data_IF_471452373695
#
_entry.id   IF_471452373695
#
_cell.length_a   1.000
_cell.length_b   1.000
_cell.length_c   1.000
_cell.angle_alpha   90.00
_cell.angle_beta   90.00
_cell.angle_gamma   90.00
#
_symmetry.space_group_name_H-M   'P 1'
#
loop_
_entity.id
_entity.type
_entity.pdbx_description
1 polymer ?
#
# COMPACT_ATOMS: atom_id res chain seq x y z
N UNK A 1 -19.24 28.58 -22.72
CA UNK A 1 -18.42 28.65 -21.43
C UNK A 1 -17.23 28.55 -21.20
N UNK A 2 -16.33 29.01 -20.80
CA UNK A 2 -15.08 29.40 -20.62
C UNK A 2 -14.41 27.91 -19.76
N UNK A 3 -13.58 26.90 -21.11
CA UNK A 3 -12.84 25.90 -19.98
C UNK A 3 -11.66 26.56 -18.45
N UNK A 4 -12.29 25.72 -17.93
CA UNK A 4 -11.74 25.92 -16.39
C UNK A 4 -11.30 24.50 -16.35
N UNK A 5 -9.81 24.79 -15.50
CA UNK A 5 -8.89 23.55 -15.66
C UNK A 5 -8.22 23.86 -14.31
N UNK A 6 -8.14 22.60 -13.14
CA UNK A 6 -7.64 22.73 -12.19
C UNK A 6 -6.70 21.95 -12.25
N UNK A 7 -5.70 22.00 -11.48
CA UNK A 7 -4.16 21.15 -11.15
C UNK A 7 -3.88 21.14 -9.92
N UNK A 8 -3.02 20.04 -9.56
CA UNK A 8 -3.00 19.56 -8.44
C UNK A 8 -1.10 19.04 -8.43
N UNK A 9 -0.11 19.50 -7.82
CA UNK A 9 1.42 19.11 -8.17
C UNK A 9 1.36 18.71 -6.33
N UNK A 10 2.01 17.46 -6.25
CA UNK A 10 3.35 16.92 -5.34
C UNK A 10 4.51 16.48 -5.65
N UNK A 11 5.49 16.85 -4.59
CA UNK A 11 6.45 16.16 -5.06
C UNK A 11 6.14 14.77 -3.83
N UNK A 12 6.77 13.53 -4.57
CA UNK A 12 7.03 12.44 -3.55
C UNK A 12 8.50 11.74 -3.78
N UNK A 13 8.65 10.84 -3.01
CA UNK A 13 9.96 10.49 -3.13
C UNK A 13 10.52 9.68 -4.00
N UNK A 14 9.90 9.19 -4.86
CA UNK A 14 10.27 8.88 -6.45
C UNK A 14 9.01 8.26 -6.89
N UNK A 15 9.04 7.43 -7.90
CA UNK A 15 8.05 7.17 -9.35
C UNK A 15 8.43 6.01 -9.79
N UNK A 16 7.23 5.19 -9.85
CA UNK A 16 7.34 4.24 -10.50
C UNK A 16 7.43 3.71 -11.60
N UNK A 17 8.28 2.85 -12.33
CA UNK A 17 8.82 2.55 -13.55
C UNK A 17 7.81 2.18 -14.33
N UNK A 18 7.23 2.30 -15.59
CA UNK A 18 6.95 1.19 -16.44
C UNK A 18 7.62 0.31 -17.13
N UNK A 19 6.74 -0.97 -17.28
CA UNK A 19 7.37 -2.28 -17.94
C UNK A 19 8.27 -1.98 -18.87
N UNK A 20 7.98 -1.07 -19.97
CA UNK A 20 8.66 -0.74 -20.83
C UNK A 20 10.15 -0.28 -20.37
N UNK A 21 10.38 0.50 -19.80
CA UNK A 21 11.88 1.42 -19.26
C UNK A 21 12.63 0.23 -17.98
N UNK A 22 11.90 -0.92 -17.52
CA UNK A 22 12.75 -2.24 -17.09
C UNK A 22 13.71 -2.66 -18.09
N UNK A 23 13.77 -2.57 -19.49
CA UNK A 23 14.29 -3.31 -20.15
C UNK A 23 15.55 -2.61 -20.70
N UNK A 24 15.88 -1.15 -20.46
CA UNK A 24 17.37 -0.37 -20.91
C UNK A 24 17.47 0.16 -19.16
N UNK A 25 17.48 0.11 -18.00
CA UNK A 25 17.54 0.12 -17.08
C UNK A 25 18.79 -0.46 -17.00
N UNK A 26 20.24 -0.38 -16.95
CA UNK A 26 21.49 -0.72 -16.20
C UNK A 26 20.72 -1.01 -14.53
N UNK A 27 21.03 -2.85 -13.99
CA UNK A 27 21.17 -3.16 -13.23
C UNK A 27 21.30 -2.75 -11.74
N UNK A 28 21.39 -1.62 -11.78
CA UNK A 28 22.28 -0.89 -10.38
C UNK A 28 21.60 0.07 -9.45
N UNK A 29 20.96 -0.87 -8.43
CA UNK A 29 19.77 0.35 -7.30
C UNK A 29 19.31 -0.71 -6.62
N UNK A 30 18.83 -0.37 -5.60
CA UNK A 30 18.19 -1.44 -4.27
C UNK A 30 16.96 -1.99 -5.23
N UNK A 31 16.05 -0.56 -5.90
CA UNK A 31 14.60 -0.51 -6.20
C UNK A 31 14.97 -0.30 -7.63
N UNK A 32 15.38 -1.62 -8.86
CA UNK A 32 15.28 -1.04 -10.25
C UNK A 32 13.78 -0.61 -11.25
N UNK A 33 13.00 -0.50 -10.14
CA UNK A 33 11.89 0.37 -10.78
C UNK A 33 11.49 1.62 -9.97
N UNK A 34 11.80 2.30 -9.30
CA UNK A 34 12.03 3.35 -9.05
C UNK A 34 12.55 4.58 -9.94
N UNK A 35 11.98 5.54 -9.99
CA UNK A 35 12.73 6.49 -10.97
C UNK A 35 12.70 8.11 -9.97
N UNK A 36 13.31 8.71 -10.77
CA UNK A 36 12.80 10.11 -10.78
C UNK A 36 12.47 10.82 -11.74
N UNK A 37 11.52 11.64 -11.58
CA UNK A 37 10.96 12.41 -12.92
C UNK A 37 9.77 12.93 -12.58
N UNK A 38 8.80 13.17 -13.24
CA UNK A 38 7.52 13.97 -13.60
C UNK A 38 6.51 12.84 -13.94
N UNK A 39 5.49 12.04 -12.90
CA UNK A 39 4.08 11.92 -13.43
C UNK A 39 2.92 12.58 -13.28
N UNK A 40 2.18 12.66 -14.73
CA UNK A 40 1.27 13.78 -14.96
C UNK A 40 0.01 12.86 -15.09
N UNK A 41 -1.16 12.93 -14.64
CA UNK A 41 -2.38 12.49 -14.86
C UNK A 41 -3.21 13.82 -15.28
N UNK A 42 -3.71 13.47 -16.41
CA UNK A 42 -4.94 14.02 -16.74
C UNK A 42 -6.53 13.68 -16.84
N UNK A 43 -7.08 14.01 -16.17
CA UNK A 43 -8.42 13.90 -15.67
C UNK A 43 -9.74 14.80 -16.68
N UNK A 44 -10.67 14.04 -17.67
CA UNK A 44 -11.52 14.82 -18.54
C UNK A 44 -12.85 14.46 -18.25
N UNK A 45 -12.97 14.89 -16.45
CA UNK A 45 -14.29 14.79 -16.08
C UNK A 45 -15.47 15.93 -15.78
N UNK A 46 -16.31 16.41 -16.36
CA UNK A 46 -17.05 17.77 -15.37
C UNK A 46 -17.06 17.97 -14.55
N UNK A 47 -17.28 19.20 -14.04
CA UNK A 47 -16.76 19.72 -13.28
C UNK A 47 -18.08 19.61 -11.52
N UNK A 48 -18.27 18.35 -11.79
CA UNK A 48 -18.77 18.25 -10.58
C UNK A 48 -17.96 17.46 -9.70
N UNK A 49 -17.27 16.82 -9.99
CA UNK A 49 -15.78 15.69 -9.43
C UNK A 49 -15.06 16.46 -9.19
N UNK A 50 -14.79 18.03 -8.95
CA UNK A 50 -13.92 18.85 -8.83
C UNK A 50 -14.24 19.15 -7.46
N UNK A 51 -15.36 19.01 -6.75
CA UNK A 51 -15.75 19.39 -5.27
C UNK A 51 -15.40 18.09 -4.47
N UNK A 52 -14.38 17.08 -5.16
CA UNK A 52 -13.90 16.36 -4.45
C UNK A 52 -12.20 16.52 -4.07
N UNK A 53 -11.60 17.70 -4.26
CA UNK A 53 -10.63 18.06 -3.92
C UNK A 53 -11.25 18.61 -2.33
N UNK A 54 -10.84 17.48 -1.61
CA UNK A 54 -10.78 17.64 -0.13
C UNK A 54 -9.27 18.48 0.44
N UNK A 55 -9.14 19.63 0.74
CA UNK A 55 -8.02 20.30 1.42
C UNK A 55 -7.61 19.92 2.66
N UNK A 56 -7.15 19.25 3.68
CA UNK A 56 -7.01 20.03 4.74
C UNK A 56 -5.89 20.27 4.98
N UNK A 57 -6.08 21.86 5.81
CA UNK A 57 -5.29 22.84 6.40
C UNK A 57 -4.50 22.64 7.87
N UNK A 58 -3.70 22.46 7.99
CA UNK A 58 -2.98 22.33 9.57
C UNK A 58 -3.35 23.50 10.11
N UNK A 59 -4.09 23.08 10.90
CA UNK A 59 -4.30 24.47 12.27
C UNK A 59 -3.25 24.52 13.27
N UNK A 60 -2.53 25.07 13.04
CA UNK A 60 -1.35 25.70 13.77
C UNK A 60 -0.46 25.07 13.26
N UNK A 61 0.95 25.45 13.50
CA UNK A 61 2.35 25.07 13.27
C UNK A 61 2.89 24.68 15.00
N UNK A 62 2.12 23.21 15.17
CA UNK A 62 2.74 22.77 16.12
C UNK A 62 3.90 21.74 16.08
N UNK A 63 4.57 22.03 16.58
CA UNK A 63 6.21 21.50 16.28
C UNK A 63 6.12 20.15 16.40
N UNK A 64 4.91 19.91 17.31
CA UNK A 64 5.14 18.20 17.89
C UNK A 64 3.56 17.67 17.22
N UNK A 65 3.08 18.03 16.13
CA UNK A 65 2.06 17.08 15.20
C UNK A 65 3.53 16.29 14.08
N UNK A 66 3.95 14.61 14.31
CA UNK A 66 4.15 14.44 13.54
C UNK A 66 3.37 13.77 12.39
N UNK A 67 2.94 14.64 11.87
CA UNK A 67 2.08 14.34 10.84
C UNK A 67 2.58 15.01 9.44
N UNK A 68 2.88 13.66 8.37
CA UNK A 68 3.51 14.44 7.16
C UNK A 68 2.26 14.59 6.62
N UNK A 69 2.65 15.62 5.74
CA UNK A 69 1.76 16.27 4.56
C UNK A 69 1.63 14.58 3.52
N UNK A 70 0.31 14.81 2.86
CA UNK A 70 0.06 13.85 2.07
C UNK A 70 -0.94 14.12 1.06
N UNK A 71 -0.78 12.96 -0.22
CA UNK A 71 -1.60 13.35 -0.95
C UNK A 71 -2.48 11.86 -1.14
N UNK A 72 -3.95 12.04 -1.32
CA UNK A 72 -4.62 10.53 -1.21
C UNK A 72 -5.06 10.23 -2.27
N UNK A 73 -5.50 9.07 -3.00
CA UNK A 73 -5.89 8.52 -4.62
C UNK A 73 -7.14 7.88 -4.66
N UNK A 74 -8.63 8.44 -4.38
CA UNK A 74 -9.53 7.26 -3.86
C UNK A 74 -9.99 7.11 -5.78
N UNK A 75 -9.73 5.35 -5.58
CA UNK A 75 -10.75 4.33 -6.77
C UNK A 75 -12.03 3.69 -6.29
N UNK A 76 -12.62 3.69 -7.46
CA UNK A 76 -13.99 2.33 -7.60
C UNK A 76 -13.88 1.10 -8.04
N UNK A 77 -13.88 0.12 -7.93
CA UNK A 77 -14.15 -1.10 -8.64
C UNK A 77 -15.82 -1.72 -8.20
N UNK A 78 -16.09 -2.39 -9.45
CA UNK A 78 -17.09 -3.07 -9.15
C UNK A 78 -16.72 -4.23 -7.98
N UNK A 79 -17.71 -4.37 -6.74
CA UNK A 79 -17.71 -5.84 -5.96
C UNK A 79 -18.53 -7.14 -7.14
N UNK A 80 -18.05 -8.27 -7.04
CA UNK A 80 -18.73 -9.43 -7.32
C UNK A 80 -19.75 -9.69 -6.51
N UNK A 81 -20.35 -9.21 -5.94
CA UNK A 81 -21.68 -9.92 -5.15
C UNK A 81 -22.53 -10.82 -5.94
N UNK A 82 -22.77 -11.58 -4.52
CA UNK A 82 -24.42 -12.67 -5.12
C UNK A 82 -25.54 -11.68 -5.97
N UNK A 83 -26.41 -12.27 -6.87
CA UNK A 83 -27.27 -11.79 -7.86
C UNK A 83 -28.61 -11.22 -6.98
N UNK A 84 -28.50 -9.55 -6.79
CA UNK A 84 -29.80 -9.20 -6.17
C UNK A 84 -28.67 -8.02 -5.43
N UNK A 85 -27.42 -8.01 -5.28
CA UNK A 85 -26.79 -6.69 -4.24
C UNK A 85 -25.83 -6.09 -5.17
N UNK A 86 -26.10 -4.73 -5.15
CA UNK A 86 -24.98 -4.20 -6.52
C UNK A 86 -24.15 -3.41 -4.96
N UNK A 87 -22.67 -3.82 -4.88
CA UNK A 87 -22.26 -2.87 -4.28
C UNK A 87 -20.51 -2.62 -4.42
N UNK A 88 -19.63 -1.60 -4.29
CA UNK A 88 -18.80 -0.85 -4.71
C UNK A 88 -17.34 -1.32 -4.06
N UNK A 89 -16.37 -1.62 -4.25
CA UNK A 89 -15.14 -2.07 -3.51
C UNK A 89 -14.74 -0.51 -3.35
N UNK A 90 -14.26 0.99 -2.77
CA UNK A 90 -13.54 2.02 -2.85
C UNK A 90 -12.37 2.24 -2.31
N UNK A 91 -11.45 2.13 -2.77
CA UNK A 91 -10.02 2.19 -2.15
C UNK A 91 -9.45 3.25 -2.41
N UNK A 92 -9.38 3.85 -0.82
CA UNK A 92 -8.28 5.23 -0.46
C UNK A 92 -6.97 4.53 -0.25
N UNK A 93 -5.98 5.23 -1.63
CA UNK A 93 -4.75 5.16 -1.28
C UNK A 93 -3.79 6.81 -1.04
N UNK A 94 -3.13 6.51 0.25
CA UNK A 94 -2.57 7.78 1.00
C UNK A 94 -1.18 7.55 0.65
N UNK A 95 -0.35 8.66 0.34
CA UNK A 95 0.91 8.80 0.00
C UNK A 95 1.11 9.90 0.88
N UNK A 96 2.36 9.52 2.09
CA UNK A 96 3.09 10.87 2.06
C UNK A 96 3.88 11.13 0.95
N UNK A 97 4.29 12.98 1.40
CA UNK A 97 4.70 13.76 0.55
C UNK A 97 6.03 13.45 0.91
N UNK A 98 7.28 13.36 -0.20
CA UNK A 98 8.59 13.38 0.39
C UNK A 98 8.84 14.50 1.84
N UNK A 99 9.15 14.43 2.38
CA UNK A 99 9.81 15.26 3.45
C UNK A 99 11.45 15.70 3.70
N UNK A 100 11.87 16.80 2.15
CA UNK A 100 12.88 17.03 2.59
C UNK A 100 12.60 18.72 2.67
N UNK A 101 13.47 19.27 2.82
CA UNK A 101 13.62 20.79 3.15
C UNK A 101 14.04 21.56 1.89
N UNK A 102 13.16 22.03 1.07
CA UNK A 102 12.67 22.96 -0.31
C UNK A 102 13.03 23.86 0.01
N UNK A 103 13.64 25.03 -1.14
CA UNK A 103 14.26 26.04 -1.29
C UNK A 103 13.15 27.05 -0.67
N UNK A 104 11.58 26.47 -0.95
CA UNK A 104 10.26 27.18 -0.57
C UNK A 104 10.55 27.41 0.86
N UNK A 105 11.54 26.76 1.91
CA UNK A 105 11.99 26.36 3.39
C UNK A 105 10.77 25.25 4.13
N UNK A 106 9.54 24.96 3.39
CA UNK A 106 8.64 24.06 3.62
C UNK A 106 9.24 22.50 3.59
N UNK A 107 8.98 21.58 4.08
CA UNK A 107 9.52 20.10 4.43
C UNK A 107 8.94 19.28 3.51
N UNK A 108 7.59 19.95 3.04
CA UNK A 108 6.78 19.49 2.09
C UNK A 108 6.55 19.93 0.60
N UNK A 109 6.24 19.92 -0.42
CA UNK A 109 5.60 20.72 -1.24
C UNK A 109 4.29 19.94 -1.97
N UNK A 110 3.07 20.62 -1.55
CA UNK A 110 1.68 20.50 -1.91
C UNK A 110 1.37 21.45 -2.84
N UNK A 111 0.63 21.59 -4.16
CA UNK A 111 -0.02 23.09 -4.57
C UNK A 111 -1.00 22.69 -5.41
N UNK A 112 -1.73 23.75 -5.41
CA UNK A 112 -3.49 23.67 -5.93
C UNK A 112 -3.48 24.39 -6.73
N UNK A 113 -4.14 25.06 -7.67
CA UNK A 113 -4.13 25.63 -8.66
C UNK A 113 -5.57 25.61 -9.66
N UNK A 114 -6.31 27.00 -9.96
CA UNK A 114 -7.28 26.97 -10.65
C UNK A 114 -6.82 27.87 -12.05
N UNK A 115 -7.21 27.26 -12.84
CA UNK A 115 -7.21 27.94 -14.48
C UNK A 115 -8.21 28.26 -15.46
N UNK A 116 -8.53 29.44 -16.18
CA UNK A 116 -9.16 29.50 -17.31
C UNK A 116 -8.82 30.42 -18.47
N UNK A 117 -9.63 29.33 -19.42
CA UNK A 117 -8.88 29.69 -20.82
C UNK A 117 -9.81 30.74 -21.31
N UNK A 118 -8.13 32.26 -21.57
CA UNK A 118 -9.10 33.04 -21.96
C UNK A 118 -9.64 33.22 -23.66
N UNK A 119 -10.65 33.90 -23.31
CA UNK A 119 -12.02 33.83 -24.51
C UNK A 119 -10.73 34.76 -25.59
N UNK A 120 -10.82 33.96 -26.71
CA UNK A 120 -10.07 34.43 -27.95
C UNK A 120 -8.50 34.50 -28.26
N UNK A 121 -8.53 33.45 -27.10
CA UNK A 121 -6.33 33.31 -26.88
C UNK A 121 -6.38 31.70 -26.53
N UNK A 122 -4.81 31.36 -26.97
CA UNK A 122 -4.41 30.07 -26.58
C UNK A 122 -4.18 30.07 -24.83
N UNK A 123 -4.20 31.42 -24.39
CA UNK A 123 -3.38 31.36 -22.74
C UNK A 123 -4.47 31.23 -21.57
N UNK A 124 -3.80 30.39 -20.92
CA UNK A 124 -4.69 30.23 -19.09
C UNK A 124 -4.21 30.92 -18.30
N UNK A 125 -5.13 31.66 -17.78
CA UNK A 125 -4.71 32.27 -15.94
C UNK A 125 -5.57 32.02 -14.71
N UNK A 126 -4.33 32.18 -14.12
CA UNK A 126 -4.84 31.45 -13.06
C UNK A 126 -5.35 32.35 -12.01
N UNK A 127 -6.53 31.69 -11.64
CA UNK A 127 -7.68 32.24 -10.92
C UNK A 127 -7.40 32.16 -9.38
N UNK A 128 -6.79 31.02 -8.83
CA UNK A 128 -6.58 30.96 -7.52
C UNK A 128 -5.46 29.89 -7.47
N UNK A 129 -4.92 30.08 -6.57
CA UNK A 129 -3.93 29.29 -5.57
C UNK A 129 -3.41 28.75 -4.33
N UNK A 130 -3.47 27.44 -3.95
CA UNK A 130 -3.37 27.30 -2.73
C UNK A 130 -2.19 26.08 -2.54
N UNK A 131 -1.53 26.21 -1.20
CA UNK A 131 -0.50 25.26 -0.80
C UNK A 131 -1.24 24.88 0.42
N UNK A 132 -2.13 23.22 0.46
CA UNK A 132 -2.83 22.46 1.51
C UNK A 132 -1.69 21.80 1.62
N UNK A 133 -2.10 21.39 3.23
CA UNK A 133 -1.06 20.00 3.67
C UNK A 133 -1.39 18.82 3.16
N UNK A 134 -2.73 18.53 3.07
CA UNK A 134 -3.23 17.33 2.47
C UNK A 134 -4.32 17.33 1.48
N UNK A 135 -4.44 16.90 0.11
CA UNK A 135 -5.02 16.73 -0.78
C UNK A 135 -5.85 15.16 -1.02
N UNK A 136 -7.38 15.10 -1.35
CA UNK A 136 -7.66 13.76 -1.64
C UNK A 136 -8.08 14.44 -3.37
N UNK A 137 -7.83 12.87 -4.02
CA UNK A 137 -8.22 13.00 -5.59
C UNK A 137 -9.02 11.75 -5.63
N UNK A 138 -10.27 11.93 -6.22
CA UNK A 138 -11.11 10.61 -6.82
C UNK A 138 -10.68 10.79 -8.05
N UNK A 139 -10.11 9.65 -8.16
CA UNK A 139 -9.65 8.88 -9.56
C UNK A 139 -11.00 8.34 -10.47
N UNK A 140 -10.82 8.23 -11.63
CA UNK A 140 -12.02 8.13 -12.40
C UNK A 140 -12.76 6.45 -11.85
N UNK A 141 -13.41 5.69 -11.77
CA UNK A 141 -13.89 4.21 -11.41
C UNK A 141 -14.25 3.50 -12.44
N UNK A 142 -14.40 2.25 -12.53
CA UNK A 142 -15.09 1.72 -13.99
C UNK A 142 -16.15 2.54 -14.11
N UNK A 143 -16.54 3.21 -15.15
CA UNK A 143 -17.55 4.09 -14.96
C UNK A 143 -18.88 3.35 -16.63
N UNK A 144 -18.11 1.78 -17.32
CA UNK A 144 -18.77 0.82 -18.22
C UNK A 144 -18.37 -0.43 -17.96
N UNK A 145 -19.52 -1.41 -17.86
CA UNK A 145 -19.51 -2.79 -18.23
C UNK A 145 -18.34 -3.21 -19.10
N UNK A 146 -17.66 -2.74 -19.84
CA UNK A 146 -16.93 -2.65 -20.84
C UNK A 146 -15.12 -2.73 -20.40
N UNK A 147 -15.28 -2.15 -19.27
CA UNK A 147 -13.97 -1.97 -18.66
C UNK A 147 -13.53 -2.98 -18.01
N UNK A 148 -12.72 -3.30 -17.87
CA UNK A 148 -11.87 -4.39 -16.89
C UNK A 148 -10.68 -3.73 -15.82
N UNK A 149 -11.01 -4.08 -14.37
CA UNK A 149 -9.90 -3.44 -14.30
C UNK A 149 -9.48 -4.48 -12.64
N UNK A 150 -8.34 -4.52 -12.76
CA UNK A 150 -7.73 -5.52 -11.96
C UNK A 150 -6.79 -4.95 -10.80
N UNK A 151 -7.31 -5.19 -9.57
CA UNK A 151 -5.95 -4.60 -8.37
C UNK A 151 -4.76 -6.02 -7.98
N UNK A 152 -3.97 -5.36 -8.08
CA UNK A 152 -2.78 -6.51 -7.29
C UNK A 152 -2.03 -5.79 -6.47
N UNK A 153 -1.52 -6.87 -5.50
CA UNK A 153 -0.71 -6.46 -4.23
C UNK A 153 0.46 -6.99 -4.55
N UNK A 154 2.11 -6.75 -4.83
CA UNK A 154 3.10 -7.07 -5.05
C UNK A 154 4.03 -6.85 -3.40
N UNK A 155 3.82 -7.74 -3.03
CA UNK A 155 4.56 -7.74 -0.94
C UNK A 155 5.83 -8.26 -0.92
N UNK A 156 6.89 -7.84 -1.08
CA UNK A 156 8.30 -8.79 -1.22
C UNK A 156 8.69 -9.15 0.41
N UNK A 157 7.94 -10.06 1.39
CA UNK A 157 7.91 -10.69 2.50
C UNK A 157 7.95 -12.04 2.30
N UNK A 158 8.77 -12.47 3.18
CA UNK A 158 8.59 -14.22 4.13
C UNK A 158 7.94 -14.07 4.91
N UNK A 159 6.76 -15.78 5.31
CA UNK A 159 6.53 -15.85 6.66
C UNK A 159 7.60 -16.26 7.11
N UNK A 160 7.56 -16.01 8.41
CA UNK A 160 8.81 -16.92 9.37
C UNK A 160 8.18 -17.44 10.63
N UNK A 161 7.00 -17.31 10.70
CA UNK A 161 5.72 -18.12 11.88
C UNK A 161 5.00 -18.74 10.89
N UNK A 162 3.81 -19.83 11.15
CA UNK A 162 2.56 -20.20 11.09
C UNK A 162 1.43 -18.82 11.70
N UNK A 163 0.39 -18.93 11.09
CA UNK A 163 -0.57 -18.03 11.69
C UNK A 163 -0.55 -18.74 13.34
N UNK A 164 -0.88 -17.61 13.92
CA UNK A 164 -1.46 -17.83 15.69
C UNK A 164 -2.60 -17.23 15.94
N UNK A 165 -3.08 -17.98 17.01
CA UNK A 165 -4.17 -17.29 17.69
C UNK A 165 -3.55 -16.22 18.69
N UNK A 166 -4.19 -15.42 19.20
CA UNK A 166 -4.15 -14.55 19.80
C UNK A 166 -4.63 -14.62 21.41
N UNK A 167 -3.81 -15.26 21.90
CA UNK A 167 -4.34 -15.62 24.01
C UNK A 167 -4.30 -14.18 24.50
N UNK A 168 -3.30 -13.51 24.21
CA UNK A 168 -3.76 -11.94 25.34
C UNK A 168 -3.01 -10.67 24.47
N UNK A 169 -3.49 -9.61 24.09
CA UNK A 169 -3.38 -8.41 23.23
C UNK A 169 -4.36 -7.89 24.27
N UNK A 170 -3.57 -6.28 24.15
CA UNK A 170 -3.90 -4.80 24.47
C UNK A 170 -3.70 -3.99 23.55
N UNK A 171 -4.25 -3.34 23.05
CA UNK A 171 -4.38 -2.32 21.91
C UNK A 171 -2.80 -2.61 20.85
N UNK A 172 -1.87 -1.83 20.72
CA UNK A 172 -0.85 -2.34 19.92
C UNK A 172 0.67 -3.62 20.55
N UNK A 173 -0.42 -3.56 22.16
CA UNK A 173 0.86 -4.80 22.80
C UNK A 173 0.34 -6.49 22.15
N UNK A 174 1.10 -7.28 21.92
CA UNK A 174 1.06 -8.87 22.04
C UNK A 174 1.80 -9.19 22.96
N UNK A 175 0.95 -10.20 23.96
CA UNK A 175 1.61 -10.46 25.01
C UNK A 175 1.75 -12.15 24.54
N UNK A 176 0.66 -13.04 24.20
CA UNK A 176 0.60 -13.88 24.15
C UNK A 176 0.02 -14.30 22.85
N UNK A 177 0.69 -15.85 22.59
CA UNK A 177 -0.02 -16.88 21.55
C UNK A 177 0.00 -18.17 21.67
N UNK A 178 -1.45 -18.72 21.23
CA UNK A 178 -1.74 -19.84 21.50
C UNK A 178 -1.13 -20.83 20.44
N UNK A 179 -0.93 -21.73 20.94
CA UNK A 179 -0.16 -22.95 19.94
C UNK A 179 -0.95 -24.10 20.84
N UNK A 180 -0.70 -25.35 21.03
CA UNK A 180 -0.98 -26.43 21.85
C UNK A 180 -1.15 -25.51 23.58
N UNK A 181 -0.38 -24.87 24.02
CA UNK A 181 -0.30 -23.86 25.08
C UNK A 181 0.29 -22.41 24.52
N UNK A 182 -0.26 -21.74 25.89
CA UNK A 182 -0.26 -20.32 25.84
C UNK A 182 1.81 -19.96 25.85
N UNK A 183 1.95 -19.30 24.61
CA UNK A 183 3.46 -18.42 25.20
C UNK A 183 3.58 -17.27 24.89
N UNK A 184 4.68 -16.71 25.47
CA UNK A 184 4.88 -15.48 24.93
C UNK A 184 5.24 -14.65 23.52
N UNK A 185 4.40 -13.91 22.95
CA UNK A 185 4.79 -13.32 21.24
C UNK A 185 6.23 -13.05 21.10
N UNK A 186 7.15 -12.49 21.91
CA UNK A 186 8.31 -12.09 21.52
C UNK A 186 9.20 -13.67 21.81
N UNK A 187 8.77 -14.36 22.34
CA UNK A 187 9.65 -16.04 22.45
C UNK A 187 9.23 -16.87 21.30
N UNK A 188 8.00 -16.90 20.67
CA UNK A 188 8.07 -17.16 19.24
C UNK A 188 8.87 -16.78 18.14
N UNK A 189 8.75 -15.25 18.25
CA UNK A 189 9.60 -14.76 17.07
C UNK A 189 10.77 -14.76 17.34
N UNK A 190 11.68 -14.80 17.95
CA UNK A 190 13.22 -15.00 18.79
C UNK A 190 13.52 -16.00 18.13
N UNK A 191 12.56 -17.14 18.23
CA UNK A 191 13.06 -18.83 18.27
C UNK A 191 12.89 -18.72 16.28
N UNK A 192 11.68 -18.12 15.90
CA UNK A 192 11.48 -18.19 14.56
C UNK A 192 12.39 -17.30 13.84
N UNK A 193 13.17 -16.21 14.09
CA UNK A 193 13.95 -15.38 13.85
C UNK A 193 15.60 -16.24 13.63
N UNK A 194 16.15 -16.85 14.84
CA UNK A 194 17.07 -17.38 15.29
C UNK A 194 16.79 -19.22 14.06
N UNK A 195 16.40 -19.54 13.63
CA UNK A 195 16.08 -20.72 13.26
C UNK A 195 16.41 -20.17 11.33
N UNK A 196 15.54 -19.13 11.51
CA UNK A 196 15.70 -18.18 9.84
C UNK A 196 17.11 -18.16 9.68
N UNK A 197 17.58 -17.34 10.42
CA UNK A 197 19.50 -17.06 10.65
C UNK A 197 20.58 -18.35 10.17
N UNK A 198 19.80 -19.34 10.76
CA UNK A 198 20.60 -20.47 10.92
C UNK A 198 20.46 -21.37 9.45
N UNK A 199 19.47 -21.13 9.30
CA UNK A 199 19.06 -21.92 7.89
C UNK A 199 19.63 -21.09 6.55
N UNK A 200 19.44 -20.11 7.00
CA UNK A 200 20.14 -18.96 5.60
C UNK A 200 21.81 -18.93 5.67
N UNK A 201 22.30 -19.69 6.57
CA UNK A 201 23.45 -19.46 7.19
C UNK A 201 23.83 -17.91 7.14
N UNK A 202 22.99 -16.88 7.67
CA UNK A 202 23.19 -15.33 7.60
C UNK A 202 23.72 -15.27 9.17
N UNK A 203 24.98 -14.03 8.97
CA UNK A 203 25.02 -13.53 10.36
C UNK A 203 23.96 -12.81 11.47
N UNK A 204 23.70 -13.03 12.50
CA UNK A 204 22.48 -12.24 13.62
C UNK A 204 22.72 -10.81 13.15
N UNK A 205 21.64 -10.09 12.48
CA UNK A 205 21.23 -8.44 12.02
C UNK A 205 20.23 -8.08 12.91
N UNK A 206 19.98 -6.86 12.64
CA UNK A 206 18.76 -6.24 13.20
C UNK A 206 18.09 -6.64 11.77
N UNK A 207 16.96 -6.87 11.93
CA UNK A 207 16.02 -7.08 11.16
C UNK A 207 14.64 -6.05 11.34
N UNK A 208 14.20 -5.58 10.31
CA UNK A 208 12.89 -5.04 10.28
C UNK A 208 11.81 -6.81 9.88
N UNK A 209 10.66 -6.73 10.82
CA UNK A 209 9.51 -7.64 11.14
C UNK A 209 8.38 -6.91 10.91
N UNK A 210 7.59 -7.56 9.97
CA UNK A 210 6.20 -6.84 9.40
C UNK A 210 4.95 -8.36 10.19
N UNK A 211 4.05 -7.83 10.45
CA UNK A 211 3.03 -8.73 11.31
C UNK A 211 2.01 -8.77 10.44
N UNK A 212 1.18 -9.75 10.13
CA UNK A 212 -0.54 -9.85 9.24
C UNK A 212 -1.31 -9.98 10.84
N UNK A 213 -2.01 -8.93 10.79
CA UNK A 213 -2.74 -9.68 11.88
C UNK A 213 -4.40 -9.95 11.26
N UNK A 214 -5.06 -10.78 11.35
CA UNK A 214 -6.18 -11.55 10.45
C UNK A 214 -7.44 -11.68 11.72
N UNK A 215 -8.46 -10.92 10.86
CA UNK A 215 -9.86 -10.74 12.50
C UNK A 215 -9.99 -12.37 12.08
N UNK A 216 -10.65 -12.91 13.60
CA UNK A 216 -11.24 -14.16 13.39
C UNK A 216 -12.10 -14.43 12.22
N UNK A 217 -13.17 -13.68 12.27
CA UNK A 217 -14.18 -14.09 10.79
C UNK A 217 -13.34 -13.83 9.46
N UNK A 218 -12.56 -13.40 9.26
CA UNK A 218 -11.94 -13.01 7.67
C UNK A 218 -11.00 -14.61 7.69
N UNK A 219 -10.33 -15.05 8.72
CA UNK A 219 -9.98 -16.40 8.92
C UNK A 219 -10.43 -17.24 8.91
N UNK A 220 -11.55 -17.75 9.68
CA UNK A 220 -12.89 -18.34 9.33
C UNK A 220 -13.47 -18.48 7.60
N UNK A 221 -13.32 -17.43 7.15
CA UNK A 221 -14.47 -16.99 5.79
C UNK A 221 -12.91 -17.70 4.77
N UNK A 222 -12.33 -17.49 4.83
CA UNK A 222 -10.97 -17.98 3.95
C UNK A 222 -10.48 -19.21 3.90
N UNK A 223 -10.44 -19.77 5.51
CA UNK A 223 -10.58 -21.36 5.28
C UNK A 223 -11.83 -21.90 4.87
N UNK A 224 -13.13 -22.02 5.11
CA UNK A 224 -14.07 -22.59 4.71
C UNK A 224 -14.64 -22.46 3.29
N UNK A 225 -13.77 -21.05 2.43
CA UNK A 225 -14.02 -20.97 1.26
C UNK A 225 -13.08 -21.89 0.43
N UNK A 226 -12.03 -22.89 1.22
CA UNK A 226 -11.49 -23.76 0.35
C UNK A 226 -11.64 -24.95 0.62
N UNK A 227 -12.32 -25.68 -1.07
CA UNK A 227 -12.92 -26.88 -1.08
C UNK A 227 -11.79 -27.81 -0.15
N UNK A 228 -12.32 -29.21 -0.13
CA UNK A 228 -11.71 -30.07 0.40
C UNK A 228 -10.32 -30.51 -0.26
N UNK A 229 -10.33 -30.43 -1.63
CA UNK A 229 -9.09 -30.61 -2.43
C UNK A 229 -7.88 -29.84 -2.51
N UNK A 230 -7.99 -28.45 -1.95
CA UNK A 230 -7.20 -27.66 -1.78
C UNK A 230 -6.60 -28.17 0.05
N UNK A 231 -6.50 -29.04 0.18
CA UNK A 231 -5.68 -29.74 1.48
C UNK A 231 -4.41 -29.23 1.55
N UNK A 232 -3.98 -27.81 2.03
CA UNK A 232 -3.13 -27.93 2.85
C UNK A 232 -3.50 -26.81 4.07
N UNK A 233 -2.86 -26.21 5.13
CA UNK A 233 -3.11 -24.90 5.79
C UNK A 233 -2.43 -24.14 5.22
N UNK A 234 -3.65 -23.04 4.65
CA UNK A 234 -2.64 -22.29 3.70
C UNK A 234 -3.11 -20.59 4.13
N UNK A 235 -2.91 -20.39 5.66
CA UNK A 235 -1.83 -18.96 5.47
C UNK A 235 -0.47 -19.87 5.63
N UNK A 236 0.46 -19.19 4.94
CA UNK A 236 2.02 -19.36 4.69
C UNK A 236 2.17 -20.41 5.54
N UNK A 237 2.46 -21.76 5.67
CA UNK A 237 3.54 -22.40 6.96
C UNK A 237 4.98 -21.70 6.05
N UNK A 238 5.56 -21.36 7.24
CA UNK A 238 6.80 -20.77 7.08
C UNK A 238 7.82 -21.29 6.19
N UNK A 239 8.03 -20.43 5.33
CA UNK A 239 8.79 -21.21 3.97
C UNK A 239 9.89 -21.91 4.50
N UNK A 240 10.07 -23.26 3.72
CA UNK A 240 11.38 -23.94 3.75
C UNK A 240 12.11 -22.88 3.33
N UNK A 241 13.77 -23.14 3.86
CA UNK A 241 14.70 -22.10 3.70
C UNK A 241 14.74 -21.54 2.07
N UNK A 242 14.87 -20.82 2.17
CA UNK A 242 14.86 -20.06 1.00
C UNK A 242 16.21 -20.36 0.24
N UNK A 243 16.43 -21.66 -0.84
CA UNK A 243 17.92 -21.84 -1.43
C UNK A 243 17.99 -20.48 -2.05
N UNK A 244 19.20 -19.93 -1.69
CA UNK A 244 19.62 -18.66 -2.08
C UNK A 244 19.84 -18.78 -4.05
N UNK A 245 19.50 -18.47 -4.96
CA UNK A 245 19.56 -18.93 -6.33
C UNK A 245 18.10 -19.42 -6.73
N UNK A 246 17.54 -19.52 -6.07
CA UNK A 246 16.05 -19.68 -7.30
C UNK A 246 15.85 -17.80 -7.63
N UNK A 247 15.63 -17.75 -9.04
CA UNK A 247 15.12 -16.32 -9.43
C UNK A 247 13.73 -16.28 -9.28
N UNK A 248 13.14 -16.63 -8.56
CA UNK A 248 11.55 -16.75 -8.85
C UNK A 248 10.86 -16.36 -7.36
N UNK A 249 11.23 -15.79 -6.94
CA UNK A 249 9.97 -14.86 -5.60
C UNK A 249 8.67 -14.99 -5.82
N UNK A 250 8.41 -16.18 -5.38
CA UNK A 250 7.13 -16.87 -5.82
C UNK A 250 6.06 -15.53 -5.82
N UNK A 251 5.67 -15.67 -7.28
CA UNK A 251 4.13 -14.68 -7.06
C UNK A 251 2.73 -15.24 -6.32
N UNK A 252 2.79 -15.99 -6.22
CA UNK A 252 1.66 -17.04 -5.10
C UNK A 252 1.59 -16.07 -3.53
N UNK A 253 2.58 -15.53 -3.10
CA UNK A 253 2.48 -15.43 -1.92
C UNK A 253 2.18 -13.44 -1.63
N UNK A 254 2.21 -12.96 -2.51
CA UNK A 254 1.96 -11.43 -2.95
C UNK A 254 0.19 -11.40 -3.47
N UNK A 255 0.20 -12.61 -4.39
CA UNK A 255 -1.67 -12.45 -4.49
C UNK A 255 -2.52 -13.27 -2.96
N UNK A 256 -1.72 -13.96 -2.54
CA UNK A 256 -2.52 -14.25 -1.03
C UNK A 256 -2.51 -13.01 -0.45
N UNK A 257 -1.91 -12.18 0.25
CA UNK A 257 -1.41 -11.61 0.85
C UNK A 257 -2.33 -10.55 0.76
N UNK A 258 -2.22 -9.75 -0.47
CA UNK A 258 -3.86 -8.71 -0.95
C UNK A 258 -5.39 -9.87 -0.65
N UNK A 259 -4.83 -10.86 -1.00
CA UNK A 259 -6.45 -11.52 -0.74
C UNK A 259 -6.89 -10.99 0.90
N UNK A 260 -5.98 -11.28 1.55
CA UNK A 260 -6.71 -11.07 2.80
C UNK A 260 -6.75 -9.83 3.51
N UNK A 261 -5.92 -8.97 2.69
CA UNK A 261 -6.11 -7.58 2.64
C UNK A 261 -7.19 -7.02 2.73
N UNK A 262 -7.75 -7.31 1.15
CA UNK A 262 -8.75 -7.49 1.02
C UNK A 262 -10.59 -7.81 1.63
N UNK A 263 -9.57 -8.78 2.32
CA UNK A 263 -10.81 -9.28 3.46
C UNK A 263 -10.82 -8.69 4.93
N UNK A 264 -10.10 -7.57 5.14
CA UNK A 264 -10.18 -7.09 6.02
C UNK A 264 -8.90 -7.26 7.28
N UNK A 265 -7.74 -8.09 6.83
CA UNK A 265 -6.69 -8.13 7.63
C UNK A 265 -5.40 -6.98 7.36
N UNK A 266 -5.11 -6.68 8.19
CA UNK A 266 -3.99 -5.66 8.81
C UNK A 266 -2.18 -5.75 8.24
N UNK A 267 -1.86 -5.29 8.10
CA UNK A 267 -0.57 -5.16 8.10
C UNK A 267 0.55 -3.93 8.83
N UNK A 268 1.47 -4.75 10.23
CA UNK A 268 1.76 -3.78 10.91
C UNK A 268 3.27 -4.23 11.06
N UNK A 269 4.09 -3.08 11.13
CA UNK A 269 5.66 -3.15 11.88
C UNK A 269 5.84 -3.25 13.16
N UNK A 270 6.84 -4.49 13.38
CA UNK A 270 6.79 -4.58 14.38
C UNK A 270 8.11 -3.74 15.30
N UNK A 271 7.46 -2.44 16.17
CA UNK A 271 8.48 -1.85 16.82
C UNK A 271 9.28 -2.08 17.48
N UNK A 272 8.98 -3.39 18.46
CA UNK A 272 9.95 -3.78 19.67
C UNK A 272 9.93 -5.52 20.14
N UNK A 273 10.36 -5.90 20.71
CA UNK A 273 10.49 -7.28 21.54
C UNK A 273 10.88 -6.40 22.73
N UNK A 274 10.19 -6.83 23.91
CA UNK A 274 10.49 -6.98 24.80
C UNK A 274 11.15 -7.89 25.20
N UNK A 275 12.53 -8.32 25.09
CA UNK A 275 13.39 -9.41 26.01
C UNK A 275 12.86 -9.94 26.87
N UNK A 276 14.28 -10.79 27.39
CA UNK A 276 14.24 -11.95 28.27
C UNK A 276 14.13 -11.61 30.01
N UNK A 277 14.16 -9.84 29.95
CA UNK A 277 14.24 -9.78 31.70
C UNK A 277 13.26 -8.32 31.55
N UNK A 278 12.62 -8.37 33.14
CA UNK A 278 11.84 -7.36 33.48
C UNK A 278 10.38 -7.39 33.16
N UNK A 279 9.49 -6.41 33.14
CA UNK A 279 7.89 -6.16 33.37
C UNK A 279 7.57 -5.69 31.80
N UNK A 280 8.25 -5.69 31.04
CA UNK A 280 8.71 -6.04 29.36
C UNK A 280 8.28 -7.47 28.82
N UNK A 281 9.08 -7.88 29.81
CA UNK A 281 9.49 -10.06 29.15
C UNK A 281 8.35 -10.20 28.61
N UNK A 282 8.04 -10.76 27.24
CA UNK A 282 7.20 -11.29 26.51
C UNK A 282 6.25 -10.44 25.26
N UNK A 283 6.46 -9.23 25.46
CA UNK A 283 5.58 -8.43 25.19
C UNK A 283 6.21 -7.96 23.56
N UNK A 284 5.21 -8.07 22.51
CA UNK A 284 5.74 -7.11 21.24
C UNK A 284 4.64 -5.76 21.41
N UNK A 285 4.97 -4.82 20.81
CA UNK A 285 4.80 -3.84 20.39
C UNK A 285 4.58 -3.44 18.48
N UNK A 286 3.55 -3.43 18.44
CA UNK A 286 3.29 -2.88 16.66
C UNK A 286 3.10 -1.38 16.04
N UNK A 287 3.16 -1.14 15.15
CA UNK A 287 3.17 0.18 14.83
C UNK A 287 1.83 0.20 15.00
N UNK A 288 0.94 1.47 15.91
CA UNK A 288 -0.17 1.72 15.69
C UNK A 288 -0.53 2.70 14.92
N UNK A 289 0.05 2.93 13.69
CA UNK A 289 -0.47 4.37 12.54
C UNK A 289 -1.12 3.63 11.80
N UNK A 290 -1.96 3.85 11.46
CA UNK A 290 -2.99 3.45 9.94
C UNK A 290 -3.21 4.77 9.01
N UNK A 291 -2.97 5.75 9.45
CA UNK A 291 -2.93 6.54 8.50
C UNK A 291 -1.79 7.49 8.51
N UNK A 292 -2.28 8.63 7.58
CA UNK A 292 -1.38 9.95 7.74
C UNK A 292 -2.22 11.07 7.64
N UNK A 293 -3.37 11.18 8.09
CA UNK A 293 -4.44 12.22 8.53
C UNK A 293 -4.92 11.91 9.55
N UNK A 294 -4.73 12.81 10.74
CA UNK A 294 -5.00 12.64 11.96
C UNK A 294 -6.66 12.79 12.37
N UNK A 295 -7.54 13.50 11.30
CA UNK A 295 -8.46 13.25 11.38
C UNK A 295 -9.17 11.87 11.07
N UNK A 296 -8.44 10.91 10.59
CA UNK A 296 -9.14 9.53 10.30
C UNK A 296 -8.04 8.24 11.08
N UNK A 297 -7.37 8.90 11.59
CA UNK A 297 -7.02 7.83 12.88
C UNK A 297 -8.38 7.94 14.33
N UNK A 298 -8.38 9.10 14.51
CA UNK A 298 -9.70 9.01 15.44
C UNK A 298 -10.91 8.36 15.33
N UNK A 299 -11.56 7.82 13.72
CA UNK A 299 -12.51 7.69 13.21
C UNK A 299 -12.29 6.28 13.04
N UNK A 300 -11.79 5.75 12.89
CA UNK A 300 -11.16 3.81 12.63
C UNK A 300 -11.25 3.43 14.22
N UNK A 301 -10.73 4.29 15.03
CA UNK A 301 -10.87 3.46 16.30
C UNK A 301 -12.74 3.73 17.26
N UNK A 302 -13.66 4.78 16.45
CA UNK A 302 -14.91 4.77 16.78
C UNK A 302 -15.98 3.72 15.90
N UNK A 303 -15.39 3.40 14.67
CA UNK A 303 -16.35 2.35 13.85
C UNK A 303 -15.83 1.18 14.22
N UNK A 304 -15.19 0.77 15.03
CA UNK A 304 -14.50 -0.68 15.33
C UNK A 304 -15.73 -0.60 16.66
N UNK A 305 -16.02 0.48 17.76
CA UNK A 305 -16.76 0.85 18.16
C UNK A 305 -18.14 0.35 18.23
N UNK A 306 -18.86 0.50 17.16
CA UNK A 306 -19.95 0.33 16.86
C UNK A 306 -19.96 -1.34 16.97
N UNK A 307 -19.49 -2.33 16.32
CA UNK A 307 -19.28 -3.39 15.93
C UNK A 307 -19.59 -4.56 17.69
N UNK A 308 -19.22 -4.11 18.87
CA UNK A 308 -19.12 -4.51 19.64
C UNK A 308 -19.80 -4.00 20.81
N UNK A 309 -20.87 -4.32 21.31
CA UNK A 309 -21.42 -3.19 22.35
C UNK A 309 -21.40 -3.86 23.84
N UNK A 310 -19.55 -3.67 24.33
CA UNK A 310 -19.05 -3.84 25.65
C UNK A 310 -18.29 -2.73 25.53
N UNK A 311 -17.68 -2.67 27.09
CA UNK A 311 -17.46 -1.57 27.91
C UNK A 311 -15.67 -1.42 27.61
N UNK A 312 -15.12 -0.28 26.70
CA UNK A 312 -14.02 0.83 27.00
C UNK A 312 -12.69 0.07 27.05
N UNK A 313 -12.33 -0.86 26.38
CA UNK A 313 -10.77 -1.48 26.44
C UNK A 313 -10.27 -0.94 24.99
N UNK A 314 -9.32 0.02 24.72
CA UNK A 314 -9.00 0.93 23.84
C UNK A 314 -9.06 0.26 22.80
N UNK A 315 -9.56 0.74 21.45
CA UNK A 315 -9.81 0.35 19.71
C UNK A 315 -8.39 -0.17 19.70
N UNK A 316 -8.51 -1.54 19.60
CA UNK A 316 -6.81 -2.21 19.52
C UNK A 316 -6.74 -2.42 18.08
N UNK A 317 -5.11 -2.32 17.96
CA UNK A 317 -4.55 -2.86 16.73
C UNK A 317 -4.52 -4.38 15.93
N UNK A 318 -5.23 -5.30 17.38
CA UNK A 318 -5.26 -6.53 17.82
C UNK A 318 -5.77 -7.07 18.91
N UNK A 319 -7.00 -8.02 18.72
CA UNK A 319 -7.55 -8.50 19.83
C UNK A 319 -7.47 -9.81 19.93
N UNK A 320 -7.46 -10.30 21.67
CA UNK A 320 -7.55 -11.65 21.71
C UNK A 320 -8.59 -12.43 20.68
N UNK A 321 -8.25 -13.63 20.20
CA UNK A 321 -8.98 -14.41 19.53
C UNK A 321 -8.73 -13.91 17.89
N UNK A 322 -7.90 -13.28 17.56
CA UNK A 322 -7.55 -12.79 16.15
C UNK A 322 -6.44 -13.76 15.82
N UNK A 323 -5.96 -13.71 14.87
CA UNK A 323 -5.09 -14.45 13.85
C UNK A 323 -3.66 -13.36 13.72
N UNK A 324 -2.35 -13.99 14.27
CA UNK A 324 -1.10 -13.17 13.65
C UNK A 324 -0.02 -14.01 13.23
N UNK A 325 0.16 -13.24 11.93
CA UNK A 325 1.65 -14.05 11.52
C UNK A 325 2.76 -12.87 11.02
N UNK A 326 4.19 -13.24 11.36
CA UNK A 326 5.50 -12.42 11.42
C UNK A 326 5.84 -12.67 10.20
N UNK A 327 7.01 -11.89 9.29
CA UNK A 327 6.87 -11.69 8.38
C UNK A 327 8.32 -10.62 8.17
N UNK A 328 9.40 -11.45 7.48
CA UNK A 328 10.63 -10.61 6.96
C UNK A 328 10.38 -10.16 5.76
N UNK A 329 11.54 -9.17 5.46
CA UNK A 329 11.79 -9.13 3.96
C UNK A 329 13.35 -9.38 3.21
N UNK A 330 13.34 -9.97 2.21
CA UNK A 330 14.50 -10.56 2.12
C UNK A 330 15.78 -9.26 1.43
N UNK A 331 15.30 -7.63 1.78
CA UNK A 331 15.68 -6.87 1.29
C UNK A 331 16.44 -6.02 1.99
N UNK A 332 17.04 -6.83 3.44
CA UNK A 332 18.32 -6.61 4.38
C UNK A 332 19.39 -7.47 3.79
N UNK A 333 19.22 -8.23 2.64
CA UNK A 333 19.87 -9.46 1.86
C UNK A 333 20.02 -8.21 0.86
N UNK A 334 21.52 -8.40 -0.16
CA UNK A 334 22.28 -7.57 -0.95
C UNK A 334 21.31 -8.12 -2.43
N UNK A 335 20.64 -8.49 -2.07
CA UNK A 335 20.23 -8.87 -3.56
C UNK A 335 18.72 -7.83 -4.17
N UNK A 336 19.07 -7.39 -5.71
CA UNK A 336 17.93 -6.83 -6.19
C UNK A 336 16.54 -7.13 -5.95
N UNK A 337 15.50 -6.96 -5.75
CA UNK A 337 14.59 -7.49 -6.21
C UNK A 337 13.95 -7.52 -8.00
N UNK A 338 13.18 -8.01 -8.27
CA UNK A 338 13.14 -9.08 -10.13
C UNK A 338 12.34 -7.35 -10.09
N UNK A 339 12.45 -6.67 -11.38
CA UNK A 339 11.44 -5.82 -11.86
C UNK A 339 10.37 -6.79 -12.20
N UNK A 340 9.13 -6.85 -11.15
CA UNK A 340 8.01 -7.16 -11.32
C UNK A 340 7.51 -6.80 -12.66
N UNK A 341 7.25 -7.07 -13.96
CA UNK A 341 6.46 -6.34 -15.19
C UNK A 341 5.09 -6.32 -14.98
N UNK A 342 4.49 -5.39 -14.76
CA UNK A 342 2.96 -5.29 -14.56
C UNK A 342 2.34 -6.35 -16.31
N UNK A 343 3.24 -6.42 -17.25
CA UNK A 343 2.75 -6.55 -17.87
C UNK A 343 2.41 -8.61 -18.28
N UNK A 344 3.62 -9.05 -17.13
CA UNK A 344 3.62 -10.65 -17.15
C UNK A 344 2.42 -11.09 -16.41
N UNK A 345 1.83 -10.56 -16.24
CA UNK A 345 0.37 -11.43 -15.54
C UNK A 345 -0.59 -12.24 -16.49
N UNK A 346 0.18 -12.19 -17.72
CA UNK A 346 -0.73 -13.63 -18.87
C UNK A 346 -1.00 -14.53 -18.41
N UNK A 347 -0.02 -15.04 -17.27
CA UNK A 347 -0.14 -16.71 -16.89
C UNK A 347 -1.46 -16.68 -15.61
N UNK A 348 -1.83 -15.18 -15.21
CA UNK A 348 -2.90 -15.12 -13.64
C UNK A 348 -3.93 -14.49 -14.27
N UNK A 349 -3.89 -14.56 -15.82
CA UNK A 349 -5.24 -14.24 -16.62
C UNK A 349 -5.83 -15.11 -17.53
N UNK A 350 -7.27 -15.75 -16.36
CA UNK A 350 -8.30 -16.37 -17.05
C UNK A 350 -8.20 -16.21 -18.12
N UNK A 351 -8.82 -17.17 -19.55
CA UNK A 351 -8.90 -17.13 -20.59
C UNK A 351 -9.56 -16.12 -21.25
N UNK A 352 -10.03 -15.24 -20.36
CA UNK A 352 -11.47 -14.22 -20.48
C UNK A 352 -10.20 -12.93 -20.84
N UNK A 353 -9.05 -12.74 -20.56
CA UNK A 353 -8.54 -11.34 -20.56
C UNK A 353 -7.29 -11.56 -21.53
N UNK A 354 -7.61 -12.59 -21.94
CA UNK A 354 -6.71 -12.68 -23.74
C UNK A 354 -7.35 -11.53 -25.18
N UNK A 355 -8.25 -11.24 -25.11
CA UNK A 355 -9.52 -9.93 -25.96
C UNK A 355 -9.12 -8.57 -25.08
N UNK A 356 -8.23 -8.08 -24.56
CA UNK A 356 -8.08 -7.35 -23.74
C UNK A 356 -6.07 -6.27 -23.88
N UNK A 357 -6.72 -5.29 -23.95
CA UNK A 357 -5.59 -4.35 -24.33
C UNK A 357 -5.35 -3.13 -22.56
N UNK A 358 -4.19 -3.10 -22.09
CA UNK A 358 -4.09 -2.56 -20.89
C UNK A 358 -4.43 -1.08 -21.65
N UNK A 359 -5.09 -0.46 -20.96
CA UNK A 359 -5.29 1.00 -20.99
C UNK A 359 -4.67 2.16 -20.36
N UNK A 360 -4.55 2.18 -19.05
CA UNK A 360 -3.87 2.85 -18.07
C UNK A 360 -3.33 1.42 -16.79
N UNK A 361 -2.86 2.42 -15.79
CA UNK A 361 -2.07 1.42 -15.02
C UNK A 361 -1.87 2.74 -14.15
N UNK A 362 -2.16 2.49 -12.74
CA UNK A 362 -2.06 3.39 -11.21
C UNK A 362 -1.07 2.51 -10.27
N UNK A 363 0.27 2.88 -9.81
CA UNK A 363 0.77 2.18 -9.44
C UNK A 363 1.01 2.91 -8.00
N UNK A 364 0.76 2.52 -6.81
CA UNK A 364 1.30 3.35 -5.78
C UNK A 364 2.04 1.80 -4.81
N UNK A 365 2.82 2.67 -3.90
CA UNK A 365 3.66 1.67 -2.92
C UNK A 365 5.14 2.53 -2.26
N UNK A 366 6.13 1.76 -2.02
CA UNK A 366 7.32 1.79 -1.26
C UNK A 366 8.44 1.68 -1.94
N UNK A 367 9.61 2.69 -1.27
CA UNK A 367 10.84 2.47 -2.30
C UNK A 367 11.58 2.43 -0.58
N UNK A 368 13.36 2.31 -0.74
CA UNK A 368 14.11 2.39 0.20
C UNK A 368 13.96 3.40 0.91
N UNK A 369 14.05 3.83 2.05
CA UNK A 369 15.03 4.66 2.79
C UNK A 369 16.30 5.59 2.14
N UNK A 370 16.77 6.40 1.44
CA UNK A 370 17.78 7.22 0.97
C UNK A 370 19.16 7.07 1.85
N UNK A 371 18.79 6.83 3.58
CA UNK A 371 20.11 6.44 3.72
C UNK A 371 20.63 4.89 3.99
N UNK A 372 19.76 4.02 3.85
CA UNK A 372 19.96 2.86 3.61
C UNK A 372 20.79 2.42 1.93
N UNK A 373 20.32 3.56 1.25
CA UNK A 373 21.16 3.50 -0.02
C UNK A 373 22.82 4.69 0.00
N UNK A 374 23.32 3.17 -0.13
CA UNK A 374 25.36 3.88 -0.52
C UNK A 374 25.44 4.39 -1.74
N UNK A 375 26.08 5.76 -1.63
CA UNK A 375 26.36 6.77 -2.54
C UNK A 375 26.59 5.55 -3.59
N UNK A 376 26.03 5.47 -4.82
CA UNK A 376 26.85 4.41 -5.98
C UNK A 376 27.31 5.94 -6.52
N UNK A 377 29.06 5.98 -6.31
CA UNK A 377 29.49 7.14 -7.07
C UNK A 377 28.98 7.47 -8.53
N UNK A 378 28.50 8.31 -8.47
CA UNK A 378 27.77 9.39 -10.62
C UNK A 378 28.99 9.72 -10.41
N UNK A 379 29.70 8.81 -11.32
CA UNK A 379 30.48 8.75 -12.56
C UNK A 379 29.65 9.70 -13.60
N UNK A 380 28.91 10.79 -13.61
CA UNK A 380 28.44 11.72 -14.75
C UNK A 380 29.74 11.65 -15.85
N UNK A 381 29.78 10.66 -16.71
CA UNK A 381 29.56 10.46 -18.10
C UNK A 381 28.48 11.37 -18.73
N UNK A 382 28.29 12.48 -18.48
CA UNK A 382 27.87 13.73 -19.21
C UNK A 382 28.29 13.68 -20.86
N UNK A 383 27.81 12.62 -21.13
CA UNK A 383 26.97 12.55 -23.23
C UNK A 383 26.54 13.41 -23.39
N UNK A 384 27.10 15.14 -23.19
CA UNK A 384 26.79 16.14 -23.83
C UNK A 384 26.21 15.39 -25.66
N UNK A 385 25.17 14.46 -25.40
CA UNK A 385 24.40 14.33 -27.04
C UNK A 385 23.10 13.53 -26.36
N UNK A 386 21.88 14.29 -26.13
CA UNK A 386 20.95 13.68 -26.09
C UNK A 386 19.94 14.34 -25.80
N UNK A 387 18.79 14.22 -26.81
CA UNK A 387 17.45 14.81 -26.66
C UNK A 387 16.70 14.15 -25.61
N UNK A 388 15.92 14.91 -25.08
CA UNK A 388 15.44 14.36 -23.86
C UNK A 388 14.07 13.88 -24.21
N UNK A 389 13.90 13.00 -24.56
CA UNK A 389 12.57 12.13 -25.18
C UNK A 389 11.55 12.52 -23.65
N UNK A 390 11.08 12.89 -24.22
CA UNK A 390 9.17 13.28 -23.32
C UNK A 390 8.64 12.00 -23.51
N UNK A 391 8.79 10.88 -22.60
CA UNK A 391 8.15 9.51 -23.15
C UNK A 391 6.68 9.51 -21.96
N UNK A 392 5.65 9.44 -22.54
CA UNK A 392 4.37 10.03 -21.73
C UNK A 392 3.86 8.13 -22.18
N UNK A 393 3.84 7.81 -20.50
CA UNK A 393 3.46 6.40 -20.21
C UNK A 393 2.30 6.44 -20.09
N UNK A 394 1.41 5.67 -19.80
CA UNK A 394 -0.25 5.44 -19.49
C UNK A 394 -0.08 4.74 -17.84
N UNK A 395 0.92 5.42 -17.37
CA UNK A 395 1.14 4.84 -15.90
C UNK A 395 0.84 6.14 -15.39
N UNK A 396 0.15 5.98 -14.06
CA UNK A 396 0.11 7.17 -12.84
C UNK A 396 0.40 6.38 -11.40
N UNK A 397 1.73 7.45 -10.98
CA UNK A 397 1.82 6.51 -9.59
C UNK A 397 2.85 7.63 -8.43
N UNK A 398 2.63 7.04 -7.49
CA UNK A 398 3.76 7.62 -6.78
C UNK A 398 4.02 6.35 -5.47
N UNK A 399 5.84 6.75 -5.19
CA UNK A 399 6.59 6.16 -4.01
C UNK A 399 6.49 6.67 -2.99
N UNK A 400 6.94 6.28 -2.09
CA UNK A 400 6.83 6.38 -0.49
C UNK A 400 8.46 5.60 0.12
N UNK A 401 9.48 6.55 0.83
CA UNK A 401 10.38 6.13 1.50
C UNK A 401 9.21 5.38 3.20
N UNK A 402 8.37 6.43 3.63
CA UNK A 402 7.85 5.87 4.58
C UNK A 402 6.57 5.29 4.82
N UNK A 403 6.47 4.39 3.93
CA UNK A 403 4.94 3.61 3.74
C UNK A 403 4.08 4.42 3.15
N UNK A 404 3.07 4.30 2.79
CA UNK A 404 1.21 4.16 1.96
C UNK A 404 0.29 3.72 3.13
N UNK A 405 -0.40 4.73 3.00
CA UNK A 405 -1.74 4.31 4.00
C UNK A 405 -2.93 3.81 2.75
N UNK A 406 -3.61 2.61 3.27
CA UNK A 406 -4.69 1.88 2.07
C UNK A 406 -5.80 2.22 3.06
N UNK A 407 -7.05 2.49 2.72
CA UNK A 407 -8.32 2.12 3.16
C UNK A 407 -9.06 1.29 2.22
N UNK A 408 -10.09 0.59 2.28
CA UNK A 408 -10.56 -0.50 1.75
C UNK A 408 -12.26 -0.07 2.43
N UNK A 409 -12.90 0.60 1.42
CA UNK A 409 -14.52 0.35 2.06
C UNK A 409 -15.49 -0.41 0.96
N UNK A 410 -16.47 -1.04 1.77
CA UNK A 410 -17.73 -1.31 0.61
C UNK A 410 -18.89 -0.37 0.52
N UNK A 411 -19.14 0.02 -0.67
CA UNK A 411 -20.62 1.36 -0.56
C UNK A 411 -21.40 -0.04 -0.96
N UNK A 412 -22.67 0.00 -0.21
CA UNK A 412 -23.91 -0.30 -0.65
C UNK A 412 -24.62 0.64 -1.80
N UNK A 413 -25.05 0.01 -2.64
CA UNK A 413 -25.64 0.81 -4.09
C UNK A 413 -27.45 0.28 -4.05
N UNK A 414 -27.50 -0.01 -3.08
CA UNK A 414 -29.33 0.08 -3.23
C UNK A 414 -29.88 0.55 -1.85
N UNK A 415 -29.69 1.35 -1.47
CA UNK A 415 -30.20 2.02 -0.57
C UNK A 415 -30.30 3.82 -0.50
N UNK A 416 -30.78 4.33 -0.75
CA UNK A 416 -31.23 5.92 -0.94
C UNK A 416 -30.09 6.54 0.58
N UNK A 417 -29.35 6.10 1.25
CA UNK A 417 -28.33 6.73 2.01
C UNK A 417 -27.43 5.84 1.87
N UNK A 418 -26.46 5.67 0.99
CA UNK A 418 -25.10 5.15 0.98
C UNK A 418 -24.20 5.15 1.98
N UNK A 419 -24.72 3.77 2.62
CA UNK A 419 -24.21 3.08 3.92
C UNK A 419 -22.66 2.55 3.52
N UNK A 420 -21.27 3.22 3.59
CA UNK A 420 -20.09 2.65 3.50
C UNK A 420 -19.83 2.13 4.66
N UNK A 421 -19.07 0.81 4.67
CA UNK A 421 -18.34 0.20 5.58
C UNK A 421 -17.06 -0.36 5.74
N UNK A 422 -16.22 0.50 6.12
CA UNK A 422 -14.69 0.04 5.99
C UNK A 422 -14.30 -1.24 6.30
N UNK A 423 -13.91 -1.81 5.50
CA UNK A 423 -13.24 -3.24 5.42
C UNK A 423 -11.74 -3.45 5.74
N UNK A 424 -11.29 -2.81 5.42
CA UNK A 424 -9.58 -2.36 6.04
C UNK A 424 -9.38 -1.72 6.24
N UNK A 425 -7.70 -0.74 7.29
CA UNK A 425 -7.44 0.08 7.36
C UNK A 425 -6.29 -0.42 7.49
N UNK A 426 -4.93 0.04 6.71
CA UNK A 426 -3.59 -0.66 7.03
C UNK A 426 -2.43 0.64 6.55
N UNK A 427 -1.13 0.65 7.30
CA UNK A 427 -0.26 1.22 6.32
C UNK A 427 0.69 0.18 6.27
N UNK A 428 1.29 0.65 4.62
CA UNK A 428 2.12 -0.70 4.47
C UNK A 428 3.45 -0.01 3.98
N UNK A 429 4.23 -0.59 4.73
CA UNK A 429 5.71 0.17 5.05
C UNK A 429 6.92 -0.93 4.20
N UNK A 430 6.23 -2.37 4.08
CA UNK A 430 7.09 -3.01 2.88
C UNK A 430 8.01 -2.41 2.33
N UNK A 431 9.60 -2.35 2.53
CA UNK A 431 9.96 -1.84 0.83
C UNK A 431 9.83 -2.38 0.04
N UNK A 432 9.85 -1.61 -1.44
CA UNK A 432 9.36 -2.13 -2.53
C UNK A 432 8.16 -2.49 -3.22
N UNK A 433 7.23 -2.65 -1.89
CA UNK A 433 5.90 -3.46 -2.30
C UNK A 433 5.10 -2.59 -3.53
N UNK A 434 4.20 -3.04 -4.25
CA UNK A 434 3.73 -2.28 -5.02
C UNK A 434 1.99 -2.71 -4.76
N UNK A 435 1.21 -1.30 -5.17
CA UNK A 435 -0.06 -1.56 -5.42
C UNK A 435 -1.03 -1.26 -6.97
N UNK A 436 -1.02 -2.51 -7.70
CA UNK A 436 -1.31 -2.03 -9.19
C UNK A 436 -2.54 -2.25 -9.62
N UNK A 437 -2.96 -1.02 -9.87
CA UNK A 437 -4.35 -1.31 -10.51
C UNK A 437 -4.18 -0.83 -12.18
N UNK A 438 -4.48 -2.23 -12.76
CA UNK A 438 -4.70 -2.16 -14.10
C UNK A 438 -5.60 -2.24 -14.77
N UNK A 439 -6.39 -1.14 -15.39
CA UNK A 439 -7.31 -0.85 -16.39
C UNK A 439 -7.48 -1.81 -17.64
N UNK A 440 -8.37 -2.64 -18.18
CA UNK A 440 -8.28 -3.19 -19.54
C UNK A 440 -9.39 -2.50 -20.21
N UNK A 441 -9.19 -2.37 -21.56
CA UNK A 441 -9.71 -2.38 -22.88
C UNK A 441 -10.23 -3.05 -23.71
N UNK A 442 -11.83 -3.16 -24.09
CA UNK A 442 -11.68 -4.46 -24.56
C UNK A 442 -11.56 -4.24 -26.05
N UNK A 443 -10.42 -5.62 -26.66
CA UNK A 443 -10.06 -5.17 -27.92
C UNK A 443 -11.11 -4.68 -28.63
N UNK A 444 -10.77 -3.92 -29.62
CA UNK A 444 -11.65 -3.70 -30.85
C UNK A 444 -11.63 -4.47 -31.99
N UNK A 445 -13.09 -4.81 -32.88
CA UNK A 445 -13.01 -6.30 -33.76
C UNK A 445 -11.96 -6.05 -35.07
#
# INVERSE_FOLDING_TARGET
>A
MSAVCHAAVAVVDRLPGSSTHVMHASKSGLDPAAYEGISVYFNETNSEDIEDIKQYHQRGRSLDSSHSASISFTFKDEDVPAPGSRSVISRAIQVPLANTLFQTGNQSTLSTSKWVLQPGSSGFSCLEKSEPASLAINLPGQSTTAELAKTTYNVPIFAVTPPRELGAAMGNIIRQLIFDKSVPASEELERALTEYFASQKLPQQALSVWALVIPRAVFSQLKEGQGPETSSDTIFQPAEPFKTGSDSWEPLQSSIIGTYIEAGAHMHRVLSGGGGWGQKRGLLSLDPHVSYNPEEEHSWSGQIEERFSEPKELAGVASPGDFIQFFVSPTNLSTPLPANDPGDNSNLAGDSLQRHVVSSSLVFGTTFSAIDETPTTWTSEASQSGQSDLIVSPHFGALSQQGISLKIERVSTSVPRSESRVVCQTKLDVPCMRLNRVTYNRKGP
#
